data_IF_569574959261
#
_entry.id   IF_569574959261
#
_cell.length_a   1.000
_cell.length_b   1.000
_cell.length_c   1.000
_cell.angle_alpha   90.00
_cell.angle_beta   90.00
_cell.angle_gamma   90.00
#
_symmetry.space_group_name_H-M   'P 1'
#
loop_
_entity.id
_entity.type
_entity.pdbx_description
1 polymer ?
#
# COMPACT_ATOMS: atom_id res chain seq x y z
N UNK A 1 8.88 -44.94 29.77
CA UNK A 1 10.67 -44.93 29.59
C UNK A 1 11.11 -43.92 28.09
N UNK A 2 11.70 -43.24 28.61
CA UNK A 2 12.78 -41.97 27.20
C UNK A 2 12.92 -42.76 26.41
N UNK A 3 13.66 -41.92 25.26
CA UNK A 3 15.14 -41.52 25.42
C UNK A 3 15.35 -40.72 24.99
N UNK A 4 16.85 -40.36 25.60
CA UNK A 4 17.78 -39.02 26.19
C UNK A 4 18.42 -39.09 24.45
N UNK A 5 18.75 -38.49 23.86
CA UNK A 5 19.99 -37.76 22.78
C UNK A 5 20.82 -36.89 23.75
N UNK A 6 21.81 -36.99 23.84
CA UNK A 6 22.62 -35.67 24.66
C UNK A 6 24.13 -35.22 23.13
N UNK A 7 24.28 -34.20 23.61
CA UNK A 7 25.32 -34.04 22.75
C UNK A 7 26.34 -32.79 23.19
N UNK A 8 27.10 -32.88 24.31
CA UNK A 8 28.05 -31.56 24.60
C UNK A 8 29.03 -30.97 23.69
N UNK A 9 29.11 -29.93 23.31
CA UNK A 9 30.47 -29.12 23.37
C UNK A 9 31.49 -29.57 21.91
N UNK A 10 31.52 -28.39 21.63
CA UNK A 10 33.72 -27.71 21.89
C UNK A 10 33.50 -27.53 20.07
N UNK A 11 34.16 -26.18 19.78
CA UNK A 11 34.74 -26.26 18.59
C UNK A 11 34.60 -24.69 18.03
N UNK A 12 35.54 -24.28 18.32
CA UNK A 12 36.15 -22.95 17.47
C UNK A 12 36.81 -22.85 16.44
N UNK A 13 35.70 -21.99 15.50
CA UNK A 13 36.34 -21.68 14.19
C UNK A 13 35.88 -20.19 14.09
N UNK A 14 36.81 -19.25 13.66
CA UNK A 14 36.70 -17.69 13.37
C UNK A 14 36.89 -17.95 12.09
N UNK A 15 35.29 -17.37 11.51
CA UNK A 15 35.32 -17.39 10.03
C UNK A 15 34.49 -16.07 9.55
N UNK A 16 35.60 -14.92 9.53
CA UNK A 16 35.13 -13.87 8.89
C UNK A 16 33.94 -13.93 7.71
N UNK A 17 32.80 -13.69 8.05
CA UNK A 17 31.58 -13.20 6.87
C UNK A 17 31.89 -11.76 6.10
N UNK A 18 31.95 -12.08 5.13
CA UNK A 18 32.22 -10.81 4.58
C UNK A 18 30.58 -10.57 3.88
N UNK A 19 30.11 -9.35 3.76
CA UNK A 19 28.70 -8.97 3.59
C UNK A 19 28.27 -9.36 2.43
N UNK A 20 27.71 -10.19 2.12
CA UNK A 20 26.96 -10.69 1.09
C UNK A 20 25.92 -8.73 0.48
N UNK A 21 26.52 -8.20 -0.27
CA UNK A 21 25.68 -8.33 -1.40
C UNK A 21 24.64 -8.25 -2.15
N UNK A 22 23.54 -8.68 -1.85
CA UNK A 22 22.19 -9.53 -2.99
C UNK A 22 21.13 -8.42 -2.25
N UNK A 23 20.58 -7.23 -3.30
CA UNK A 23 19.28 -6.96 -3.48
C UNK A 23 18.90 -8.32 -4.74
N UNK A 24 17.24 -8.64 -3.81
CA UNK A 24 16.78 -9.62 -4.89
C UNK A 24 16.03 -8.50 -5.41
N UNK A 25 16.63 -8.55 -6.78
CA UNK A 25 15.66 -7.75 -8.26
C UNK A 25 15.38 -9.52 -8.69
N UNK A 26 14.15 -9.24 -8.47
CA UNK A 26 13.22 -10.55 -9.41
C UNK A 26 12.05 -9.38 -10.20
N UNK A 27 12.75 -9.22 -11.67
CA UNK A 27 11.08 -8.38 -12.15
C UNK A 27 11.13 -9.91 -12.41
N UNK A 28 9.26 -9.64 -12.12
CA UNK A 28 8.48 -10.70 -13.01
C UNK A 28 8.19 -10.59 -14.82
N UNK A 29 9.31 -10.76 -15.43
CA UNK A 29 9.78 -10.41 -16.90
C UNK A 29 9.08 -11.76 -17.57
N UNK A 30 8.31 -11.12 -18.66
CA UNK A 30 7.65 -11.82 -19.83
C UNK A 30 8.34 -13.50 -20.08
N UNK A 31 7.77 -14.38 -20.61
CA UNK A 31 7.60 -15.64 -21.21
C UNK A 31 7.26 -17.05 -20.74
N UNK A 32 6.28 -16.81 -21.54
CA UNK A 32 6.18 -18.70 -21.97
C UNK A 32 5.15 -18.37 -23.50
N UNK A 33 5.66 -19.06 -24.09
CA UNK A 33 5.56 -19.41 -25.40
C UNK A 33 4.76 -20.83 -25.28
N UNK A 34 3.63 -20.59 -26.26
CA UNK A 34 2.36 -22.03 -26.85
C UNK A 34 0.56 -21.47 -26.35
N UNK A 35 0.43 -21.59 -27.09
CA UNK A 35 -0.28 -22.07 -28.28
C UNK A 35 -1.00 -20.87 -29.39
N UNK A 36 -0.88 -21.18 -30.65
CA UNK A 36 -1.36 -20.22 -31.51
C UNK A 36 -2.93 -20.05 -31.27
N UNK A 37 -3.63 -18.79 -31.12
CA UNK A 37 -4.77 -18.79 -31.51
C UNK A 37 -5.16 -18.24 -32.60
N UNK A 38 -6.49 -17.92 -33.28
CA UNK A 38 -6.84 -18.29 -34.34
C UNK A 38 -6.59 -16.05 -34.79
N UNK A 39 -5.89 -16.06 -35.94
CA UNK A 39 -5.85 -14.50 -36.47
C UNK A 39 -6.74 -13.91 -36.65
N UNK A 40 -7.16 -13.01 -36.09
CA UNK A 40 -7.86 -12.18 -36.34
C UNK A 40 -7.74 -10.57 -36.94
N UNK A 41 -7.95 -10.10 -37.75
CA UNK A 41 -7.48 -9.32 -38.72
C UNK A 41 -7.36 -7.69 -37.63
N UNK A 42 -5.78 -7.29 -38.16
CA UNK A 42 -5.63 -6.38 -36.79
C UNK A 42 -6.92 -4.89 -37.75
N UNK A 43 -7.18 -3.71 -36.72
CA UNK A 43 -8.43 -3.12 -36.70
C UNK A 43 -8.45 -2.18 -35.86
N UNK A 44 -8.21 -0.81 -35.66
CA UNK A 44 -8.29 -0.13 -34.64
C UNK A 44 -9.58 -0.02 -34.48
N UNK A 45 -10.17 -0.22 -33.45
CA UNK A 45 -11.41 0.16 -32.54
C UNK A 45 -11.16 1.72 -32.15
N UNK A 46 -11.48 2.68 -33.34
CA UNK A 46 -11.93 3.96 -33.17
C UNK A 46 -13.69 3.47 -32.68
N UNK A 47 -13.94 4.58 -31.95
CA UNK A 47 -15.53 4.20 -32.02
C UNK A 47 -16.32 4.50 -33.01
N UNK A 48 -17.31 3.61 -33.42
CA UNK A 48 -17.36 3.33 -34.78
C UNK A 48 -18.32 4.71 -35.67
N UNK A 49 -18.29 5.22 -36.60
CA UNK A 49 -18.95 5.81 -37.35
C UNK A 49 -20.32 5.70 -37.02
N UNK A 50 -20.95 4.85 -36.43
CA UNK A 50 -22.48 4.94 -35.95
C UNK A 50 -22.48 5.54 -34.26
N UNK A 51 -21.41 5.30 -33.86
CA UNK A 51 -21.95 5.67 -32.72
C UNK A 51 -21.11 7.32 -32.24
N UNK A 52 -20.59 7.74 -33.39
CA UNK A 52 -20.19 9.52 -33.69
C UNK A 52 -21.50 9.99 -33.78
N UNK A 53 -21.63 9.21 -34.66
CA UNK A 53 -22.85 10.11 -35.54
C UNK A 53 -24.36 9.90 -34.87
N UNK A 54 -24.43 8.89 -33.94
CA UNK A 54 -25.34 9.09 -32.83
C UNK A 54 -25.35 10.18 -31.67
N UNK A 55 -23.65 10.65 -31.14
CA UNK A 55 -23.57 11.42 -30.32
C UNK A 55 -23.93 12.93 -31.33
N UNK A 56 -22.97 13.08 -32.64
CA UNK A 56 -23.56 14.70 -33.58
C UNK A 56 -25.05 14.54 -33.59
N UNK A 57 -25.85 13.57 -34.05
CA UNK A 57 -27.40 14.03 -33.99
C UNK A 57 -28.60 14.44 -32.55
N UNK A 58 -27.71 13.94 -31.48
CA UNK A 58 -28.25 13.98 -30.44
C UNK A 58 -27.43 15.65 -29.87
N UNK A 59 -26.78 15.86 -30.06
CA UNK A 59 -25.69 17.23 -29.75
C UNK A 59 -26.39 18.27 -30.68
N UNK A 60 -27.15 17.85 -32.18
CA UNK A 60 -27.64 18.90 -33.16
C UNK A 60 -28.84 19.23 -32.90
N UNK A 61 -29.52 18.06 -32.06
CA UNK A 61 -31.15 17.90 -31.59
C UNK A 61 -31.28 18.82 -30.34
N UNK A 62 -30.14 18.74 -29.45
CA UNK A 62 -29.84 19.90 -28.22
C UNK A 62 -29.73 21.10 -28.24
N UNK A 63 -28.91 21.60 -29.78
CA UNK A 63 -28.96 22.64 -29.69
C UNK A 63 -29.69 23.37 -30.56
N UNK A 64 -30.75 22.73 -31.31
CA UNK A 64 -32.01 22.98 -31.92
C UNK A 64 -32.95 23.03 -31.06
N UNK A 65 -33.11 23.20 -29.95
CA UNK A 65 -34.17 23.21 -28.93
C UNK A 65 -35.53 22.28 -29.05
N UNK A 66 -35.22 21.18 -29.75
CA UNK A 66 -36.07 19.94 -30.10
C UNK A 66 -36.58 19.01 -29.50
N UNK A 67 -35.85 18.90 -28.14
CA UNK A 67 -35.79 18.04 -27.17
C UNK A 67 -36.82 18.49 -26.27
N UNK A 68 -37.08 19.94 -25.97
CA UNK A 68 -37.94 20.65 -25.06
C UNK A 68 -39.56 20.31 -25.05
N UNK A 69 -39.79 19.42 -26.19
CA UNK A 69 -41.33 19.10 -26.33
C UNK A 69 -41.91 17.88 -26.34
N UNK A 70 -41.36 17.22 -24.77
CA UNK A 70 -41.68 15.76 -24.30
C UNK A 70 -41.77 15.75 -22.72
N UNK A 71 -42.24 16.68 -22.35
CA UNK A 71 -42.80 17.47 -20.84
C UNK A 71 -44.21 16.99 -20.30
N UNK A 72 -44.61 15.81 -21.13
CA UNK A 72 -46.49 15.99 -20.89
C UNK A 72 -46.83 14.63 -21.36
N UNK A 73 -45.58 13.48 -21.45
CA UNK A 73 -46.24 11.81 -21.58
C UNK A 73 -46.10 11.28 -20.08
N UNK A 74 -46.39 10.37 -19.72
CA UNK A 74 -46.52 9.78 -18.33
C UNK A 74 -45.11 8.64 -18.83
N UNK A 75 -43.73 8.49 -17.97
CA UNK A 75 -42.95 7.61 -18.29
C UNK A 75 -41.56 7.63 -18.27
N UNK A 76 -41.49 9.31 -18.34
CA UNK A 76 -39.99 10.06 -18.50
C UNK A 76 -39.83 10.73 -17.58
N UNK A 77 -39.22 10.65 -16.16
CA UNK A 77 -39.43 11.44 -15.27
C UNK A 77 -37.73 11.44 -15.78
N UNK A 78 -37.06 13.29 -15.07
CA UNK A 78 -36.03 13.89 -15.65
C UNK A 78 -34.93 12.95 -14.71
N UNK A 79 -34.78 11.61 -14.13
CA UNK A 79 -34.21 10.80 -13.59
C UNK A 79 -34.15 9.76 -15.00
N UNK A 80 -34.78 9.65 -15.91
CA UNK A 80 -34.32 8.76 -17.29
C UNK A 80 -33.58 9.31 -17.94
N UNK A 81 -33.45 10.99 -17.95
CA UNK A 81 -32.57 11.68 -18.84
C UNK A 81 -31.44 11.72 -18.51
N UNK A 82 -30.95 11.68 -17.36
CA UNK A 82 -29.63 11.85 -16.46
C UNK A 82 -28.68 10.27 -16.48
N UNK A 83 -29.74 8.95 -16.89
CA UNK A 83 -29.40 7.98 -17.26
C UNK A 83 -29.36 7.85 -19.09
N UNK A 84 -29.83 8.73 -19.50
CA UNK A 84 -29.18 8.50 -20.98
C UNK A 84 -28.57 9.58 -21.29
N UNK A 85 -28.37 10.70 -20.43
CA UNK A 85 -27.37 11.47 -20.64
C UNK A 85 -26.51 11.02 -19.71
N UNK A 86 -26.08 9.62 -19.55
CA UNK A 86 -25.35 9.09 -18.81
C UNK A 86 -23.75 10.07 -18.53
N UNK A 87 -23.41 10.47 -17.55
CA UNK A 87 -22.76 11.22 -17.58
C UNK A 87 -21.45 10.62 -17.57
N UNK A 88 -20.77 10.68 -18.99
CA UNK A 88 -19.27 10.08 -19.43
C UNK A 88 -18.99 10.90 -18.64
N UNK A 89 -18.79 10.59 -17.24
CA UNK A 89 -17.40 10.38 -16.47
C UNK A 89 -16.88 9.41 -16.88
N UNK A 90 -15.95 10.02 -18.18
CA UNK A 90 -14.86 9.01 -18.70
C UNK A 90 -14.14 8.31 -17.62
N UNK A 91 -14.36 7.53 -16.90
CA UNK A 91 -13.73 7.02 -15.72
C UNK A 91 -12.85 5.90 -16.50
N UNK A 92 -11.67 6.55 -16.14
CA UNK A 92 -10.83 5.95 -16.73
C UNK A 92 -10.05 4.60 -16.73
N UNK A 93 -10.70 3.88 -17.24
CA UNK A 93 -10.44 2.43 -16.88
C UNK A 93 -8.95 1.95 -16.30
N UNK A 94 -8.44 1.71 -15.61
CA UNK A 94 -7.05 1.63 -15.22
C UNK A 94 -6.75 0.67 -15.10
N UNK A 95 -5.34 -0.84 -15.58
CA UNK A 95 -5.07 -1.80 -15.44
C UNK A 95 -3.45 -1.86 -15.28
N UNK A 96 -3.53 -2.83 -14.30
CA UNK A 96 -1.72 -3.17 -14.05
C UNK A 96 -1.36 -3.77 -14.78
N UNK A 97 -0.13 -3.13 -15.45
CA UNK A 97 0.48 -3.75 -16.49
C UNK A 97 1.56 -4.86 -16.18
N UNK A 98 2.96 -4.10 -15.16
CA UNK A 98 3.50 -4.92 -14.09
C UNK A 98 3.58 -4.45 -12.73
N UNK A 99 4.01 -5.81 -12.44
CA UNK A 99 4.11 -5.47 -10.63
C UNK A 99 5.49 -6.05 -10.71
N UNK A 100 6.12 -5.42 -9.91
CA UNK A 100 7.43 -5.94 -9.48
C UNK A 100 8.31 -5.52 -8.09
N UNK A 101 8.61 -6.59 -7.37
CA UNK A 101 8.65 -6.59 -5.61
C UNK A 101 9.98 -6.96 -5.84
N UNK A 102 10.64 -5.64 -4.73
CA UNK A 102 12.15 -5.71 -4.32
C UNK A 102 12.49 -5.59 -2.81
N UNK A 103 13.03 -6.60 -2.40
CA UNK A 103 13.36 -6.39 -1.05
C UNK A 103 14.89 -5.49 -0.31
N UNK A 104 14.92 -4.72 -0.38
CA UNK A 104 16.30 -3.95 0.69
C UNK A 104 16.26 -3.95 2.39
N UNK A 105 17.47 -3.93 2.18
CA UNK A 105 17.80 -3.97 4.18
C UNK A 105 18.56 -2.85 4.21
N UNK A 106 18.13 -2.33 5.42
CA UNK A 106 18.03 -1.18 6.21
C UNK A 106 18.48 -0.79 7.76
N UNK A 107 19.94 -0.89 7.87
CA UNK A 107 19.89 -0.92 9.42
C UNK A 107 19.94 0.67 9.88
N UNK A 108 19.16 0.06 10.95
CA UNK A 108 18.62 0.92 12.24
C UNK A 108 19.47 2.45 12.48
N UNK A 109 19.45 3.65 12.31
CA UNK A 109 20.20 4.30 13.33
C UNK A 109 20.67 3.50 14.63
N UNK A 110 19.45 3.66 15.31
CA UNK A 110 19.68 2.70 16.91
C UNK A 110 18.35 1.72 17.16
N UNK A 111 18.92 0.11 17.71
CA UNK A 111 18.35 -0.46 17.59
C UNK A 111 17.00 -0.38 17.93
N UNK A 112 15.75 -0.60 17.50
CA UNK A 112 14.36 -0.76 18.28
C UNK A 112 13.71 -1.82 18.82
N UNK A 113 13.47 -1.61 20.01
CA UNK A 113 13.24 -2.86 20.91
C UNK A 113 11.76 -2.43 21.64
N UNK A 114 11.13 -3.88 21.35
CA UNK A 114 9.46 -3.57 21.51
C UNK A 114 9.77 -4.84 22.79
N UNK A 115 8.47 -5.09 23.04
CA UNK A 115 7.99 -6.31 23.76
C UNK A 115 8.24 -7.48 23.81
N UNK A 116 8.17 -7.58 22.51
CA UNK A 116 8.10 -8.93 21.54
C UNK A 116 9.59 -8.82 21.25
N UNK A 117 10.38 -7.99 20.09
CA UNK A 117 11.51 -7.72 19.06
C UNK A 117 12.36 -6.71 19.80
N UNK A 118 13.54 -6.97 18.63
CA UNK A 118 14.15 -6.19 19.04
C UNK A 118 15.21 -6.22 17.37
N UNK A 119 14.75 -4.83 17.27
CA UNK A 119 15.05 -5.03 15.41
C UNK A 119 16.40 -4.32 15.29
N UNK A 120 17.41 -4.34 14.78
CA UNK A 120 18.67 -3.32 14.11
C UNK A 120 18.69 -3.58 12.43
N UNK A 121 17.84 -4.32 11.68
CA UNK A 121 17.88 -3.90 10.30
C UNK A 121 16.87 -4.54 9.92
N UNK A 122 16.01 -3.29 9.03
CA UNK A 122 15.23 -3.46 8.64
C UNK A 122 14.93 -4.38 6.78
N UNK A 123 14.32 -5.15 7.00
CA UNK A 123 13.35 -5.92 5.85
C UNK A 123 12.47 -4.73 5.16
N UNK A 124 12.71 -4.33 3.85
CA UNK A 124 11.26 -3.37 3.66
C UNK A 124 11.71 -4.13 2.11
N UNK A 125 9.90 -4.53 1.93
CA UNK A 125 9.58 -5.07 0.48
C UNK A 125 9.01 -3.45 -0.30
N UNK A 126 9.35 -3.33 -0.94
CA UNK A 126 8.79 -2.45 -2.16
C UNK A 126 7.94 -3.04 -3.39
N UNK A 127 6.91 -2.61 -3.51
CA UNK A 127 5.93 -2.71 -4.38
C UNK A 127 5.96 -1.71 -5.14
N UNK A 128 5.82 -2.10 -6.74
CA UNK A 128 6.04 -1.26 -7.84
C UNK A 128 4.91 -1.57 -8.62
N UNK A 129 3.46 -0.82 -9.09
CA UNK A 129 3.06 -0.93 -10.19
C UNK A 129 3.51 -0.41 -11.07
N UNK A 130 3.02 -1.01 -12.60
CA UNK A 130 2.85 0.38 -13.83
C UNK A 130 1.29 0.29 -13.95
N UNK A 131 0.80 1.03 -13.89
CA UNK A 131 -0.64 1.25 -14.32
C UNK A 131 -0.48 2.41 -15.46
N UNK A 132 -0.61 1.41 -16.97
CA UNK A 132 -0.94 1.46 -18.28
C UNK A 132 0.10 2.76 -18.47
N UNK A 133 1.22 2.50 -18.01
CA UNK A 133 2.87 3.64 -18.36
C UNK A 133 3.22 4.72 -17.18
N UNK A 134 2.17 4.61 -15.93
CA UNK A 134 2.07 5.99 -14.89
C UNK A 134 2.34 4.39 -13.49
N UNK A 135 3.83 5.06 -12.79
CA UNK A 135 3.89 4.41 -11.80
C UNK A 135 4.20 4.55 -10.53
N UNK A 136 3.25 3.80 -9.98
CA UNK A 136 3.33 3.96 -8.22
C UNK A 136 4.38 2.76 -7.25
N UNK A 137 4.53 3.48 -6.79
CA UNK A 137 4.98 2.91 -5.01
C UNK A 137 4.36 2.71 -4.42
N UNK A 138 4.68 1.42 -3.69
CA UNK A 138 4.40 1.42 -1.92
C UNK A 138 5.49 0.57 -1.42
N UNK A 139 5.20 0.34 -0.57
CA UNK A 139 5.94 -0.32 1.37
C UNK A 139 5.34 -1.29 1.73
N UNK A 140 5.42 -2.68 2.25
CA UNK A 140 4.65 -3.46 2.76
C UNK A 140 5.28 -3.59 3.69
N UNK A 141 4.86 -3.25 4.76
CA UNK A 141 4.92 -2.89 6.42
C UNK A 141 5.49 -4.39 6.97
N UNK A 142 4.93 -5.55 6.37
CA UNK A 142 5.22 -6.86 6.67
C UNK A 142 7.07 -6.97 7.51
N UNK A 143 7.12 -7.57 8.35
CA UNK A 143 8.28 -7.55 9.14
C UNK A 143 8.73 -9.19 9.08
N UNK A 144 10.38 -8.95 9.81
CA UNK A 144 11.25 -10.07 9.35
C UNK A 144 10.57 -11.34 10.03
N UNK A 145 9.86 -10.82 11.21
CA UNK A 145 9.12 -11.90 12.14
C UNK A 145 7.75 -11.79 12.25
N UNK A 146 7.27 -12.93 12.88
CA UNK A 146 5.36 -12.61 12.46
C UNK A 146 5.04 -12.23 14.56
N UNK A 147 5.43 -11.40 15.25
CA UNK A 147 5.47 -11.41 16.03
C UNK A 147 4.63 -10.25 16.51
N UNK A 148 4.70 -9.29 15.28
CA UNK A 148 3.68 -7.87 15.26
C UNK A 148 2.37 -8.25 14.50
N UNK A 149 2.50 -9.63 13.63
CA UNK A 149 1.64 -9.93 12.92
C UNK A 149 2.07 -11.07 12.53
N UNK A 150 0.99 -11.95 11.97
CA UNK A 150 0.91 -13.32 11.19
C UNK A 150 1.87 -12.92 9.85
N UNK A 151 2.03 -11.91 9.52
CA UNK A 151 2.81 -11.67 8.32
C UNK A 151 4.23 -11.07 7.91
N UNK A 152 5.14 -11.95 7.16
CA UNK A 152 6.31 -11.27 7.23
C UNK A 152 7.07 -10.82 5.81
N UNK A 153 8.27 -10.64 5.90
CA UNK A 153 8.19 -10.27 4.07
C UNK A 153 7.91 -10.88 3.15
N UNK A 154 8.38 -12.66 3.82
CA UNK A 154 9.02 -13.85 2.99
C UNK A 154 7.15 -13.94 2.45
N UNK A 155 6.48 -14.31 3.63
CA UNK A 155 4.96 -14.54 3.49
C UNK A 155 4.09 -13.19 2.55
N UNK A 156 4.50 -12.05 2.79
CA UNK A 156 4.02 -10.80 1.90
C UNK A 156 4.30 -11.26 0.36
N UNK A 157 5.95 -11.47 -0.21
CA UNK A 157 6.45 -11.61 -1.30
C UNK A 157 5.52 -12.55 -1.86
N UNK A 158 5.47 -13.92 -1.13
CA UNK A 158 4.66 -15.08 -1.42
C UNK A 158 3.27 -15.17 -1.71
N UNK A 159 2.62 -14.49 -1.25
CA UNK A 159 0.89 -13.93 -1.04
C UNK A 159 1.19 -12.50 -2.60
N UNK A 160 1.97 -12.13 -2.36
CA UNK A 160 2.24 -10.95 -3.77
C UNK A 160 2.24 -11.79 -5.50
N UNK A 161 3.29 -12.59 -5.16
CA UNK A 161 3.45 -13.00 -6.47
C UNK A 161 2.68 -14.23 -7.23
N UNK A 162 2.41 -15.59 -6.06
CA UNK A 162 1.64 -16.57 -6.17
C UNK A 162 -0.36 -16.06 -6.17
N UNK A 163 -0.56 -15.11 -5.64
CA UNK A 163 -1.98 -14.95 -5.52
C UNK A 163 -2.41 -13.92 -5.70
N UNK A 164 -2.07 -12.65 -5.30
CA UNK A 164 -2.72 -11.21 -5.36
C UNK A 164 -2.56 -11.21 -6.87
N UNK A 165 -1.04 -10.82 -7.61
CA UNK A 165 -0.83 -10.39 -8.92
C UNK A 165 -1.71 -11.41 -9.56
N UNK A 166 -1.95 -12.78 -9.62
CA UNK A 166 -2.85 -13.74 -11.03
C UNK A 166 -4.04 -12.93 -10.37
N UNK A 167 -4.57 -13.03 -9.36
CA UNK A 167 -5.69 -12.39 -9.23
C UNK A 167 -6.33 -10.75 -10.01
N UNK A 168 -5.30 -9.84 -10.17
CA UNK A 168 -5.05 -8.26 -10.47
C UNK A 168 -4.90 -8.42 -11.86
N UNK A 169 -3.82 -9.38 -12.13
CA UNK A 169 -3.13 -8.83 -13.58
C UNK A 169 -4.48 -8.79 -14.73
N UNK A 170 -4.23 -7.35 -15.41
CA UNK A 170 -4.91 -7.47 -17.00
C UNK A 170 -6.38 -7.30 -16.51
N UNK A 171 -6.54 -7.15 -15.17
CA UNK A 171 -8.30 -6.71 -14.64
C UNK A 171 -8.44 -5.19 -15.01
N UNK A 172 -9.80 -4.27 -15.21
CA UNK A 172 -10.04 -3.26 -15.53
C UNK A 172 -10.72 -2.78 -14.35
N UNK A 173 -10.25 -1.46 -13.74
CA UNK A 173 -11.19 -1.25 -12.42
C UNK A 173 -10.84 0.49 -12.62
N UNK A 174 -11.99 1.08 -11.95
CA UNK A 174 -12.16 2.12 -12.36
C UNK A 174 -11.37 3.58 -11.34
N UNK A 175 -11.67 2.87 -10.11
CA UNK A 175 -10.42 3.52 -9.31
C UNK A 175 -9.79 2.69 -8.22
N UNK A 176 -8.65 3.38 -7.74
CA UNK A 176 -7.96 2.70 -6.61
C UNK A 176 -8.35 1.45 -5.62
N UNK A 177 -9.93 2.29 -5.15
CA UNK A 177 -10.69 2.05 -3.82
C UNK A 177 -11.69 0.77 -4.36
N UNK A 178 -11.50 0.44 -5.82
CA UNK A 178 -11.76 -0.71 -6.33
C UNK A 178 -11.01 -2.41 -5.93
N UNK A 179 -9.37 -1.74 -6.01
CA UNK A 179 -9.05 -2.87 -5.73
C UNK A 179 -8.72 -3.96 -4.73
N UNK A 180 -9.00 -3.33 -3.44
CA UNK A 180 -9.53 -4.02 -2.53
C UNK A 180 -10.07 -5.48 -2.50
N UNK A 181 -11.48 -4.78 -3.33
CA UNK A 181 -12.76 -5.90 -2.93
C UNK A 181 -12.35 -6.68 -4.82
N UNK A 182 -10.59 -6.70 -5.36
CA UNK A 182 -10.41 -7.39 -6.45
C UNK A 182 -9.70 -8.76 -5.97
N UNK A 183 -9.01 -8.17 -4.84
CA UNK A 183 -8.37 -9.40 -3.96
C UNK A 183 -9.17 -10.01 -2.42
N UNK A 184 -10.14 -9.71 -2.67
CA UNK A 184 -11.21 -10.28 -1.72
C UNK A 184 -11.27 -11.72 -1.34
N UNK A 185 -10.82 -12.54 -2.39
CA UNK A 185 -10.51 -13.71 -2.58
C UNK A 185 -9.44 -14.19 -1.93
N UNK A 186 -8.39 -13.52 -1.23
CA UNK A 186 -7.27 -14.14 -0.45
C UNK A 186 -7.60 -13.89 0.72
N UNK A 187 -7.53 -14.54 2.06
CA UNK A 187 -8.09 -14.20 3.40
C UNK A 187 -6.99 -13.81 4.15
N UNK A 188 -6.97 -12.95 4.75
CA UNK A 188 -5.68 -12.37 5.57
C UNK A 188 -5.19 -11.73 4.88
N UNK A 189 -3.95 -11.71 4.85
CA UNK A 189 -2.63 -11.16 4.30
C UNK A 189 -2.90 -9.36 3.81
N UNK A 190 -3.62 -8.69 4.85
CA UNK A 190 -3.89 -7.38 4.62
C UNK A 190 -2.32 -6.42 4.63
N UNK A 191 -1.26 -6.57 5.19
CA UNK A 191 0.05 -5.43 4.66
C UNK A 191 0.19 -6.04 3.40
N UNK A 192 0.30 -7.29 2.85
CA UNK A 192 0.69 -8.04 1.72
C UNK A 192 -0.59 -6.74 0.30
N UNK A 193 -2.05 -7.30 0.85
CA UNK A 193 -2.81 -6.45 -0.04
C UNK A 193 -2.52 -4.40 -0.27
N UNK A 194 -2.42 -4.06 1.05
CA UNK A 194 -2.46 -2.85 1.32
C UNK A 194 -1.12 -2.11 0.68
N UNK A 195 -0.45 -3.16 0.25
CA UNK A 195 1.30 -2.68 -0.39
C UNK A 195 0.71 -3.00 -1.77
N UNK A 196 0.04 -3.57 -2.43
CA UNK A 196 -0.48 -3.55 -3.95
C UNK A 196 -1.49 -2.20 -4.06
N UNK A 197 -2.73 -2.31 -3.28
CA UNK A 197 -3.37 -1.19 -3.25
C UNK A 197 -2.70 0.11 -3.25
N UNK A 198 -1.64 0.53 -2.13
CA UNK A 198 -1.49 1.74 -2.66
C UNK A 198 -0.32 2.32 -3.16
N UNK A 199 0.29 1.12 -4.28
CA UNK A 199 1.03 1.82 -5.31
C UNK A 199 -0.26 1.93 -5.99
N UNK A 200 -1.49 1.63 -6.14
CA UNK A 200 -2.35 1.92 -7.47
C UNK A 200 -2.81 3.42 -6.73
N UNK A 201 -2.99 3.28 -5.74
CA UNK A 201 -3.28 4.79 -5.31
C UNK A 201 -2.32 5.91 -5.55
N UNK A 202 -1.47 5.32 -5.52
CA UNK A 202 -0.06 6.29 -5.62
C UNK A 202 -0.19 6.35 -7.27
N UNK A 203 0.05 5.31 -8.10
CA UNK A 203 0.16 5.79 -9.95
C UNK A 203 -1.22 6.24 -9.96
N UNK A 204 -2.45 6.06 -9.30
CA UNK A 204 -3.72 7.14 -9.71
C UNK A 204 -3.76 8.38 -9.31
N UNK A 205 -2.87 8.52 -8.33
CA UNK A 205 -2.79 9.95 -8.26
C UNK A 205 -2.25 10.89 -8.88
N UNK A 206 -1.05 10.21 -9.49
CA UNK A 206 -0.22 10.82 -10.47
C UNK A 206 -0.51 10.71 -11.84
N UNK A 207 -1.32 9.79 -12.62
CA UNK A 207 -1.91 9.58 -13.67
C UNK A 207 -3.12 11.06 -13.62
N UNK A 208 -3.99 11.03 -12.30
CA UNK A 208 -4.79 12.71 -12.53
C UNK A 208 -3.97 14.02 -12.24
N UNK A 209 -2.49 14.31 -12.08
CA UNK A 209 -1.61 15.31 -11.51
C UNK A 209 -1.93 15.95 -10.19
N UNK A 210 -2.57 14.87 -9.20
CA UNK A 210 -2.37 15.79 -7.89
C UNK A 210 -2.10 14.88 -6.78
N UNK A 211 -1.95 15.06 -5.73
CA UNK A 211 -1.05 14.76 -4.39
C UNK A 211 -1.94 13.41 -3.86
N UNK A 212 -1.54 12.76 -3.07
CA UNK A 212 -2.18 11.52 -3.29
C UNK A 212 -3.46 12.33 -1.74
N UNK A 213 -2.98 12.97 -0.99
CA UNK A 213 -3.54 13.35 0.44
C UNK A 213 -4.86 14.39 -0.46
N UNK A 214 -4.64 14.66 -1.38
CA UNK A 214 -6.01 15.87 -2.04
C UNK A 214 -6.82 14.64 -2.70
N UNK A 215 -6.52 13.29 -3.25
CA UNK A 215 -7.11 12.09 -3.68
C UNK A 215 -8.45 11.70 -2.96
N UNK A 216 -7.16 11.15 -1.80
CA UNK A 216 -8.03 10.75 -0.42
C UNK A 216 -8.99 11.63 0.39
N UNK A 217 -9.28 12.79 0.06
CA UNK A 217 -9.88 13.79 1.03
C UNK A 217 -9.42 14.45 1.73
N UNK A 218 -8.10 14.80 1.84
CA UNK A 218 -7.34 15.39 3.16
C UNK A 218 -7.30 16.90 2.85
N UNK A 219 -7.51 17.68 3.96
CA UNK A 219 -7.91 18.92 4.06
C UNK A 219 -6.74 19.25 4.37
N UNK A 220 -5.82 19.15 5.44
CA UNK A 220 -4.30 19.65 5.59
C UNK A 220 -3.35 19.72 5.26
N UNK A 221 -2.54 20.85 5.01
CA UNK A 221 -1.19 20.71 4.32
C UNK A 221 -0.18 20.62 4.87
N UNK A 222 -0.48 20.52 6.78
CA UNK A 222 0.80 19.32 7.76
C UNK A 222 -0.01 18.86 8.81
N UNK A 223 0.58 17.91 9.43
CA UNK A 223 -0.01 17.34 10.57
C UNK A 223 1.02 17.44 11.71
N UNK A 224 0.45 17.44 13.39
CA UNK A 224 0.98 16.96 14.00
C UNK A 224 1.42 15.73 14.53
N UNK A 225 3.13 15.45 14.23
CA UNK A 225 3.85 14.30 14.18
C UNK A 225 4.54 13.99 16.15
N UNK A 226 4.50 12.59 16.41
CA UNK A 226 4.46 12.52 17.59
C UNK A 226 5.47 11.04 17.46
N UNK A 227 6.27 11.06 18.33
CA UNK A 227 7.08 10.17 18.33
C UNK A 227 6.97 8.81 19.53
N UNK A 228 7.89 7.30 18.92
CA UNK A 228 7.62 6.43 19.80
C UNK A 228 9.33 5.70 20.59
N UNK A 229 8.96 6.32 21.44
CA UNK A 229 10.09 5.51 22.36
C UNK A 229 10.27 4.28 23.07
N UNK A 230 11.20 3.24 22.31
CA UNK A 230 11.53 1.95 22.97
C UNK A 230 11.76 2.03 24.38
N UNK A 231 11.49 0.85 24.75
CA UNK A 231 11.88 1.02 26.26
C UNK A 231 13.43 0.85 26.63
N UNK A 232 13.79 1.99 27.67
CA UNK A 232 15.10 1.86 27.92
C UNK A 232 15.75 1.03 29.04
N UNK A 233 16.64 1.05 29.37
CA UNK A 233 17.50 0.45 30.78
C UNK A 233 17.17 1.40 31.75
N UNK A 234 17.59 2.65 31.75
CA UNK A 234 17.36 3.41 32.70
C UNK A 234 16.12 4.33 32.91
N UNK A 235 15.89 5.22 34.10
CA UNK A 235 14.47 5.76 33.96
C UNK A 235 15.56 7.56 33.09
N UNK A 236 16.89 7.52 33.58
CA UNK A 236 17.59 8.93 33.05
C UNK A 236 18.13 8.59 31.79
N UNK A 237 18.24 7.52 30.59
CA UNK A 237 18.34 7.12 30.13
C UNK A 237 16.75 7.43 28.86
N UNK A 238 16.03 7.48 29.30
CA UNK A 238 14.40 7.65 28.94
C UNK A 238 14.09 9.47 29.03
N UNK A 239 14.18 9.76 30.39
CA UNK A 239 14.15 11.25 30.06
C UNK A 239 14.99 12.24 29.34
N UNK A 240 16.27 11.55 28.95
CA UNK A 240 17.34 12.24 28.36
C UNK A 240 16.94 12.05 26.66
N UNK A 241 15.70 10.62 26.12
CA UNK A 241 15.17 10.91 25.17
C UNK A 241 14.11 11.63 24.93
N UNK A 242 13.00 11.30 26.04
CA UNK A 242 12.16 12.56 26.01
C UNK A 242 12.76 13.89 25.63
N UNK A 243 13.21 14.45 26.28
CA UNK A 243 14.13 16.08 26.11
C UNK A 243 14.28 16.07 25.07
N UNK A 244 15.25 15.40 24.31
CA UNK A 244 15.28 15.17 22.71
C UNK A 244 14.88 15.24 21.45
N UNK A 245 13.51 14.64 21.52
CA UNK A 245 12.53 14.42 21.00
C UNK A 245 11.51 15.60 21.09
N UNK A 246 11.33 16.42 22.19
CA UNK A 246 10.64 17.25 22.63
C UNK A 246 11.46 18.71 22.04
N UNK A 247 12.73 18.73 22.25
CA UNK A 247 13.40 19.48 21.78
C UNK A 247 13.62 19.52 20.12
N UNK A 248 13.07 18.49 19.18
CA UNK A 248 13.27 18.09 18.25
C UNK A 248 11.59 18.98 17.72
N UNK A 249 11.02 19.01 18.50
CA UNK A 249 9.14 19.41 18.26
C UNK A 249 8.34 18.67 17.71
N UNK A 250 8.78 17.42 18.61
CA UNK A 250 7.27 16.30 18.32
C UNK A 250 6.00 16.64 19.69
N UNK A 251 4.94 16.41 18.59
CA UNK A 251 3.39 17.00 19.60
C UNK A 251 3.05 15.99 20.71
N UNK A 252 3.30 15.07 20.58
CA UNK A 252 2.97 13.74 21.36
C UNK A 252 4.05 12.70 21.36
N UNK A 253 4.25 12.61 22.97
CA UNK A 253 5.40 11.43 22.99
C UNK A 253 4.48 9.79 23.26
N UNK A 254 5.06 9.05 22.97
CA UNK A 254 4.31 7.45 23.06
C UNK A 254 5.62 6.99 24.02
N UNK A 255 5.67 5.75 24.92
CA UNK A 255 6.51 5.14 25.42
C UNK A 255 6.14 3.76 25.44
N UNK A 256 7.11 2.70 25.05
CA UNK A 256 6.93 1.30 24.97
C UNK A 256 7.25 1.12 26.58
N UNK A 257 5.96 -0.13 26.83
CA UNK A 257 6.23 -0.52 27.98
C UNK A 257 6.07 -2.11 28.28
N UNK A 258 6.49 -2.69 29.44
CA UNK A 258 6.11 -4.13 29.59
C UNK A 258 6.19 -4.50 30.23
N UNK A 259 5.72 -5.27 30.91
CA UNK A 259 5.39 -5.91 33.00
C UNK A 259 6.83 -5.49 33.74
N UNK A 260 6.89 -5.15 34.67
CA UNK A 260 8.09 -4.84 35.61
C UNK A 260 8.62 -3.26 34.59
N UNK A 261 8.65 -3.00 33.51
CA UNK A 261 8.54 -1.25 32.97
C UNK A 261 7.86 -0.82 32.16
N UNK A 262 6.70 -0.66 33.15
CA UNK A 262 5.57 0.07 33.11
C UNK A 262 5.30 1.57 34.03
N UNK A 263 4.93 1.35 34.79
CA UNK A 263 4.44 2.39 36.26
C UNK A 263 5.55 3.52 36.58
N UNK A 264 6.79 2.99 36.57
CA UNK A 264 7.59 3.56 37.07
C UNK A 264 8.00 4.67 36.15
N UNK A 265 8.42 4.16 34.76
CA UNK A 265 8.53 5.11 33.52
C UNK A 265 7.34 6.27 33.46
N UNK A 266 6.06 5.75 33.69
CA UNK A 266 5.20 7.04 33.36
C UNK A 266 5.06 7.70 34.37
N UNK A 267 5.28 7.22 35.82
CA UNK A 267 5.50 8.00 37.06
C UNK A 267 6.67 9.05 36.80
N UNK A 268 7.34 8.96 36.42
CA UNK A 268 9.08 9.75 36.70
C UNK A 268 8.47 10.45 34.96
N UNK A 269 8.18 10.47 34.05
CA UNK A 269 7.89 11.28 32.84
C UNK A 269 6.73 12.13 33.22
N UNK A 270 5.76 11.80 33.86
CA UNK A 270 4.57 12.71 34.56
C UNK A 270 5.12 13.56 35.41
N UNK A 271 6.09 13.30 36.21
CA UNK A 271 6.71 14.20 37.42
C UNK A 271 7.60 15.61 36.43
N UNK A 272 8.58 14.87 35.39
CA UNK A 272 9.29 15.91 34.78
C UNK A 272 8.28 16.82 33.79
N UNK A 273 7.74 16.11 32.90
CA UNK A 273 7.13 16.70 31.95
C UNK A 273 5.42 16.64 32.42
N UNK A 274 4.93 17.76 32.86
CA UNK A 274 3.27 17.26 33.28
C UNK A 274 2.60 17.68 31.90
N UNK A 275 2.74 18.74 31.32
CA UNK A 275 1.98 18.69 29.70
C UNK A 275 2.25 18.44 28.88
N UNK A 276 2.78 17.20 28.72
CA UNK A 276 3.26 16.83 27.29
C UNK A 276 2.03 15.54 27.07
N UNK A 277 1.66 15.96 26.06
CA UNK A 277 0.64 14.69 25.35
C UNK A 277 1.64 13.70 25.50
N UNK A 278 1.44 12.80 26.44
CA UNK A 278 2.15 11.37 27.06
C UNK A 278 1.21 10.18 26.84
#
# INVERSE_FOLDING_TARGET
MAPRFCARCGGHRKSRQRPRRGARDHRIARGARALAAPRFPAGQRRPGAFARRVHELVCQRLRRGRLTHCAGKPGVSAYSLERLLGRHIDREIMRIRELTLQEVRMKLVAPFETSMDRTEVRRILLVRADLDGVIGWAECVAGESPFYSPETADTAWLILRDFLWPLIKGKDFASAGEVWGLLARVRGHNMAKAALEAAVWDAEAKQKGMPLSKLIGGVREEIACGVSIGIRESLDELVAAVEKELAAGYQRIKIKIKPGKDLEPVRRLRQDFPRIKL
#
